data_IF_725549723022
#
_entry.id   IF_725549723022
#
_cell.length_a   1.000
_cell.length_b   1.000
_cell.length_c   1.000
_cell.angle_alpha   90.00
_cell.angle_beta   90.00
_cell.angle_gamma   90.00
#
_symmetry.space_group_name_H-M   'P 1'
#
loop_
_entity.id
_entity.type
_entity.pdbx_description
1 polymer ?
#
# COMPACT_ATOMS: atom_id res chain seq x y z
N UNK A 1 14.80 -10.79 -1.44
CA UNK A 1 14.01 -9.87 -2.84
C UNK A 1 14.10 -8.23 -2.65
N UNK A 2 14.86 -7.33 -3.25
CA UNK A 2 14.07 -6.16 -2.71
C UNK A 2 13.05 -5.33 -2.91
N UNK A 3 13.03 -4.15 -2.17
CA UNK A 3 11.89 -3.23 -1.98
C UNK A 3 10.70 -3.21 -3.26
N UNK A 4 9.37 -4.17 -2.95
CA UNK A 4 8.67 -4.44 -3.69
C UNK A 4 8.00 -2.74 -4.42
N UNK A 5 8.16 -1.94 -4.08
CA UNK A 5 8.52 -0.59 -5.07
C UNK A 5 9.77 -0.26 -5.47
N UNK A 6 9.15 0.77 -6.66
CA UNK A 6 10.40 1.20 -8.08
C UNK A 6 10.69 2.27 -7.40
N UNK A 7 11.87 2.44 -7.23
CA UNK A 7 12.69 3.54 -6.37
C UNK A 7 12.89 4.95 -7.68
N UNK A 8 13.21 4.19 -9.30
CA UNK A 8 13.68 5.29 -10.17
C UNK A 8 12.70 5.34 -11.17
N UNK A 9 11.78 5.59 -10.84
CA UNK A 9 10.25 5.96 -11.65
C UNK A 9 10.56 7.69 -12.45
N UNK A 10 10.34 7.65 -13.79
CA UNK A 10 10.52 8.75 -14.79
C UNK A 10 9.07 9.03 -15.04
N UNK A 11 8.62 8.57 -14.64
CA UNK A 11 6.79 9.35 -15.17
C UNK A 11 5.83 9.18 -14.33
N UNK A 12 4.94 10.09 -14.32
CA UNK A 12 3.87 9.92 -13.38
C UNK A 12 3.12 8.75 -13.57
N UNK A 13 2.65 8.57 -14.76
CA UNK A 13 2.70 7.32 -15.50
C UNK A 13 2.84 6.73 -16.53
N UNK A 14 2.47 5.23 -16.57
CA UNK A 14 3.20 4.28 -17.74
C UNK A 14 1.88 4.35 -18.75
N UNK A 15 0.99 4.37 -18.64
CA UNK A 15 -0.01 4.17 -19.51
C UNK A 15 -1.24 4.51 -19.13
N UNK A 16 -2.51 5.21 -19.62
CA UNK A 16 -3.84 5.08 -19.43
C UNK A 16 -4.48 4.16 -20.94
N UNK A 17 -5.67 3.93 -20.20
CA UNK A 17 -6.32 2.99 -21.29
C UNK A 17 -8.28 3.24 -20.85
N UNK A 18 -9.03 3.38 -21.90
CA UNK A 18 -10.43 3.31 -21.71
C UNK A 18 -10.67 1.88 -22.22
N UNK A 19 -11.30 0.73 -21.25
CA UNK A 19 -11.91 0.01 -21.59
C UNK A 19 -13.78 -0.37 -21.53
N UNK A 20 -13.86 -0.79 -22.85
CA UNK A 20 -15.55 -1.60 -22.94
C UNK A 20 -15.24 -3.22 -22.49
N UNK A 21 -16.56 -3.75 -21.47
CA UNK A 21 -16.54 -4.96 -21.28
C UNK A 21 -16.81 -5.78 -22.55
N UNK A 22 -16.62 -6.80 -22.53
CA UNK A 22 -16.79 -7.58 -23.50
C UNK A 22 -18.20 -8.63 -23.63
N UNK A 23 -18.70 -7.71 -24.55
CA UNK A 23 -20.24 -8.27 -24.89
C UNK A 23 -20.65 -10.10 -24.72
N UNK A 24 -22.14 -9.97 -23.78
CA UNK A 24 -22.07 -11.54 -23.79
C UNK A 24 -20.97 -12.63 -23.16
N UNK A 25 -19.99 -12.08 -22.35
CA UNK A 25 -19.16 -12.55 -21.14
C UNK A 25 -19.94 -12.96 -20.27
N UNK A 26 -20.49 -13.82 -19.65
CA UNK A 26 -21.12 -14.30 -18.80
C UNK A 26 -20.12 -14.45 -17.32
N UNK A 27 -19.42 -13.57 -16.60
CA UNK A 27 -18.34 -13.36 -15.66
C UNK A 27 -18.94 -14.90 -14.93
N UNK A 28 -18.00 -16.11 -14.48
CA UNK A 28 -18.39 -17.09 -13.29
C UNK A 28 -18.43 -18.65 -14.22
N UNK A 29 -18.92 -18.53 -15.29
CA UNK A 29 -18.70 -19.62 -15.78
C UNK A 29 -17.45 -20.11 -16.93
N UNK A 30 -16.56 -20.92 -16.79
CA UNK A 30 -15.37 -21.67 -17.21
C UNK A 30 -16.57 -21.92 -18.73
N UNK A 31 -15.12 -21.58 -19.96
CA UNK A 31 -15.61 -22.12 -20.89
C UNK A 31 -16.16 -23.33 -21.78
N UNK A 32 -17.06 -23.80 -21.92
CA UNK A 32 -17.82 -25.17 -22.20
C UNK A 32 -16.29 -25.49 -23.59
N UNK A 33 -15.70 -24.68 -24.21
CA UNK A 33 -14.85 -24.85 -25.42
C UNK A 33 -13.83 -24.71 -24.85
N UNK A 34 -12.67 -25.84 -24.76
CA UNK A 34 -10.88 -25.19 -24.69
C UNK A 34 -10.43 -24.76 -25.92
N UNK A 35 -11.27 -23.67 -26.28
CA UNK A 35 -10.30 -22.21 -26.88
C UNK A 35 -9.96 -21.25 -25.66
N UNK A 36 -9.14 -20.43 -26.29
CA UNK A 36 -8.57 -19.51 -25.13
C UNK A 36 -9.62 -18.68 -24.75
N UNK A 37 -10.09 -18.15 -23.39
CA UNK A 37 -11.22 -17.56 -22.86
C UNK A 37 -11.21 -16.01 -23.44
N UNK A 38 -12.13 -15.60 -23.59
CA UNK A 38 -12.02 -14.13 -24.39
C UNK A 38 -11.59 -13.40 -23.13
N UNK A 39 -11.35 -11.78 -23.47
CA UNK A 39 -10.59 -11.09 -22.36
C UNK A 39 -11.96 -10.51 -21.51
N UNK A 40 -11.63 -10.19 -20.46
CA UNK A 40 -12.95 -9.22 -20.02
C UNK A 40 -13.07 -8.44 -20.17
N UNK A 41 -12.86 -7.42 -21.09
CA UNK A 41 -12.80 -6.49 -21.95
C UNK A 41 -11.96 -6.30 -22.56
N UNK A 42 -12.24 -4.98 -23.52
CA UNK A 42 -11.33 -4.53 -25.11
C UNK A 42 -11.27 -3.23 -24.49
N UNK A 43 -9.65 -2.58 -24.50
CA UNK A 43 -9.32 -1.48 -24.75
C UNK A 43 -9.38 -0.58 -26.38
N UNK A 44 -10.49 0.35 -26.13
CA UNK A 44 -10.89 0.65 -26.98
C UNK A 44 -10.15 2.57 -27.28
N UNK A 45 -9.52 2.43 -26.58
CA UNK A 45 -8.92 4.15 -26.94
C UNK A 45 -7.55 3.50 -25.77
N UNK A 46 -6.44 4.58 -25.80
CA UNK A 46 -4.99 4.37 -24.95
C UNK A 46 -4.22 5.87 -24.93
N UNK A 47 -3.52 5.72 -24.18
CA UNK A 47 -2.09 6.70 -24.16
C UNK A 47 -0.76 6.21 -23.82
N UNK A 48 0.21 6.75 -23.97
CA UNK A 48 0.63 6.85 -25.77
C UNK A 48 0.57 5.15 -26.57
N UNK A 49 -0.29 5.60 -27.47
CA UNK A 49 -0.45 4.74 -28.20
C UNK A 49 0.33 3.67 -28.84
N UNK A 50 1.69 4.20 -28.67
CA UNK A 50 3.16 2.79 -28.89
C UNK A 50 3.45 2.38 -27.27
N UNK A 51 2.70 2.03 -26.73
CA UNK A 51 2.61 1.72 -25.10
C UNK A 51 3.01 -0.39 -26.12
N UNK A 52 3.80 -1.07 -25.48
CA UNK A 52 3.65 -2.18 -26.00
C UNK A 52 4.12 -3.47 -24.64
N UNK A 53 3.70 -3.17 -23.26
CA UNK A 53 3.92 -4.25 -22.57
C UNK A 53 2.70 -5.17 -22.65
N UNK A 54 3.31 -5.91 -23.04
CA UNK A 54 2.43 -7.38 -23.27
C UNK A 54 1.54 -7.97 -21.93
N UNK A 55 2.48 -7.77 -21.37
CA UNK A 55 2.03 -8.56 -19.79
C UNK A 55 0.73 -7.55 -19.03
N UNK A 56 0.87 -6.12 -19.41
CA UNK A 56 0.04 -5.06 -18.65
C UNK A 56 -1.22 -5.35 -19.65
N UNK A 57 -0.70 -5.20 -21.20
CA UNK A 57 -1.84 -4.85 -22.21
C UNK A 57 -3.29 -6.54 -21.58
N UNK A 58 -2.43 -7.44 -21.58
CA UNK A 58 -2.96 -8.62 -21.41
C UNK A 58 -4.12 -8.66 -19.96
N UNK A 59 -3.23 -8.55 -18.84
CA UNK A 59 -3.96 -8.33 -17.53
C UNK A 59 -5.05 -7.32 -17.26
N UNK A 60 -4.52 -5.97 -17.97
CA UNK A 60 -5.36 -5.53 -17.22
C UNK A 60 -7.28 -5.36 -17.16
N UNK A 61 -7.74 -5.72 -18.91
CA UNK A 61 -9.23 -5.90 -18.90
C UNK A 61 -9.41 -6.75 -17.31
N UNK A 62 -8.98 -7.85 -17.10
CA UNK A 62 -9.49 -8.82 -16.14
C UNK A 62 -9.35 -7.44 -14.61
N UNK A 63 -8.27 -7.36 -14.18
CA UNK A 63 -8.37 -5.99 -13.26
C UNK A 63 -10.03 -5.07 -13.22
N UNK A 64 -9.63 -4.01 -14.93
CA UNK A 64 -10.75 -3.53 -14.85
C UNK A 64 -11.89 -3.62 -14.54
N UNK A 65 -12.65 -4.90 -15.17
CA UNK A 65 -13.70 -5.77 -15.00
C UNK A 65 -13.41 -7.24 -13.58
N UNK A 66 -13.20 -7.19 -12.60
CA UNK A 66 -12.68 -7.93 -12.08
C UNK A 66 -14.39 -8.84 -11.78
N UNK A 67 -15.40 -8.91 -11.66
CA UNK A 67 -16.67 -9.63 -11.77
C UNK A 67 -17.92 -8.54 -12.39
N UNK A 68 -18.69 -9.36 -12.26
CA UNK A 68 -20.12 -8.70 -12.64
C UNK A 68 -20.48 -7.37 -11.92
N UNK A 69 -20.58 -6.40 -11.48
CA UNK A 69 -20.92 -5.45 -10.76
C UNK A 69 -22.53 -5.24 -10.89
N UNK A 70 -22.91 -5.41 -9.68
CA UNK A 70 -24.74 -4.84 -10.08
C UNK A 70 -24.72 -3.25 -9.80
N UNK A 71 -23.47 -2.08 -9.74
CA UNK A 71 -23.78 -1.02 -8.95
C UNK A 71 -24.08 0.11 -10.08
N UNK A 72 -24.60 0.94 -9.75
CA UNK A 72 -25.32 1.98 -10.57
C UNK A 72 -24.53 3.20 -10.52
N UNK A 73 -23.65 3.28 -9.42
CA UNK A 73 -23.01 4.39 -8.81
C UNK A 73 -21.57 3.93 -9.75
N UNK A 74 -20.66 5.26 -10.24
CA UNK A 74 -19.36 5.46 -10.41
C UNK A 74 -18.66 4.90 -9.87
N UNK A 75 -17.74 3.46 -9.86
CA UNK A 75 -17.01 3.03 -8.64
C UNK A 75 -15.23 3.46 -9.20
N UNK A 76 -14.61 3.83 -8.04
CA UNK A 76 -13.25 4.15 -8.02
C UNK A 76 -12.11 3.75 -6.93
N UNK A 77 -11.65 2.44 -7.70
CA UNK A 77 -10.42 1.69 -7.32
C UNK A 77 -8.93 1.33 -7.26
N UNK A 78 -8.22 0.91 -7.14
CA UNK A 78 -6.91 0.41 -7.15
C UNK A 78 -6.59 -0.94 -7.36
N UNK A 79 -5.98 -1.50 -8.51
CA UNK A 79 -5.13 -2.57 -8.04
C UNK A 79 -3.65 -2.62 -8.33
N UNK A 80 -3.05 -4.23 -8.18
CA UNK A 80 -1.63 -3.93 -8.28
C UNK A 80 -1.72 -5.26 -9.42
N UNK A 81 -0.40 -4.54 -9.98
CA UNK A 81 -0.01 -6.14 -10.80
C UNK A 81 1.78 -6.12 -10.12
N UNK A 82 2.14 -7.49 -10.43
CA UNK A 82 3.22 -7.70 -9.71
C UNK A 82 3.98 -7.93 -11.18
N UNK A 83 4.77 -7.59 -11.66
CA UNK A 83 6.22 -7.59 -12.67
C UNK A 83 6.87 -8.66 -12.43
N UNK A 84 7.30 -9.19 -13.48
CA UNK A 84 8.44 -10.24 -13.47
C UNK A 84 9.93 -10.34 -12.17
N UNK A 85 10.03 -9.32 -12.22
CA UNK A 85 11.11 -8.50 -11.29
C UNK A 85 10.51 -8.35 -9.83
N UNK A 86 9.78 -8.63 -9.56
CA UNK A 86 8.39 -8.82 -7.81
C UNK A 86 8.50 -7.34 -7.79
N UNK A 87 8.17 -6.56 -8.59
CA UNK A 87 8.11 -5.25 -8.27
C UNK A 87 5.96 -4.98 -8.63
N UNK A 88 5.85 -3.85 -8.02
CA UNK A 88 4.04 -3.26 -7.90
C UNK A 88 4.50 -2.12 -8.92
N UNK A 89 3.46 -2.28 -9.60
CA UNK A 89 2.89 -1.35 -10.79
C UNK A 89 1.17 -1.36 -10.52
N UNK A 90 1.11 -0.28 -10.00
CA UNK A 90 -0.18 0.09 -9.29
C UNK A 90 -1.37 0.39 -10.98
N UNK A 91 -2.43 0.02 -10.68
CA UNK A 91 -3.56 0.67 -11.51
C UNK A 91 -4.73 1.12 -10.94
N UNK A 92 -5.08 2.66 -11.61
CA UNK A 92 -6.18 3.12 -10.82
C UNK A 92 -7.18 3.01 -11.68
N UNK A 93 -8.38 2.54 -11.38
CA UNK A 93 -9.58 2.19 -12.32
C UNK A 93 -10.63 2.78 -11.95
N UNK A 94 -11.30 3.67 -12.67
CA UNK A 94 -12.49 4.33 -12.66
C UNK A 94 -13.59 3.50 -13.45
N UNK A 95 -14.97 2.76 -12.96
CA UNK A 95 -15.95 2.18 -13.78
C UNK A 95 -17.15 3.15 -13.98
N UNK A 96 -17.52 3.76 -14.80
CA UNK A 96 -18.82 4.28 -15.10
C UNK A 96 -20.00 3.61 -15.98
N UNK A 97 -20.83 2.74 -14.79
CA UNK A 97 -21.80 2.14 -15.08
C UNK A 97 -22.98 2.59 -16.39
N UNK A 98 -22.85 3.98 -16.32
CA UNK A 98 -23.72 4.77 -17.50
C UNK A 98 -23.04 4.62 -19.24
N UNK A 99 -22.19 4.96 -19.45
CA UNK A 99 -21.05 4.52 -20.30
C UNK A 99 -20.68 2.81 -20.43
N UNK A 100 -20.95 2.51 -19.64
CA UNK A 100 -20.26 0.80 -19.55
C UNK A 100 -18.91 0.42 -19.99
N UNK A 101 -18.35 1.61 -19.45
CA UNK A 101 -16.82 2.09 -19.28
C UNK A 101 -15.66 1.73 -18.59
N UNK A 102 -14.61 1.52 -18.39
CA UNK A 102 -13.78 1.70 -17.25
C UNK A 102 -12.41 2.57 -17.78
N UNK A 103 -12.14 3.73 -17.27
CA UNK A 103 -10.69 4.93 -17.37
C UNK A 103 -9.96 3.29 -16.40
N UNK A 104 -8.41 3.42 -16.72
CA UNK A 104 -7.36 2.89 -16.15
C UNK A 104 -6.01 3.36 -16.30
N UNK A 105 -5.61 4.03 -15.33
CA UNK A 105 -4.10 4.36 -15.54
C UNK A 105 -3.38 4.09 -14.63
N UNK A 106 -2.10 3.31 -15.76
CA UNK A 106 -1.14 2.45 -14.95
C UNK A 106 -0.12 3.51 -14.24
N UNK A 107 0.61 3.19 -13.23
CA UNK A 107 1.77 3.65 -12.34
C UNK A 107 2.29 3.10 -11.77
N UNK A 108 3.51 3.46 -12.13
CA UNK A 108 4.66 2.32 -10.66
C UNK A 108 5.03 3.46 -9.29
N UNK A 109 4.13 4.33 -9.02
CA UNK A 109 3.79 5.48 -8.36
C UNK A 109 2.81 4.82 -7.29
N UNK A 110 3.32 5.15 -6.28
CA UNK A 110 2.11 3.95 -5.26
C UNK A 110 1.31 5.66 -4.52
N UNK A 111 0.63 6.55 -5.65
CA UNK A 111 0.35 7.86 -5.30
C UNK A 111 -1.52 7.81 -5.30
N UNK A 112 -1.39 6.99 -4.56
CA UNK A 112 -3.48 6.52 -4.21
C UNK A 112 -4.45 7.93 -4.36
N UNK A 113 -3.57 8.75 -3.26
CA UNK A 113 -4.73 10.00 -3.34
C UNK A 113 -4.24 11.05 -4.17
N UNK A 114 -3.52 11.21 -5.19
CA UNK A 114 -3.33 12.19 -6.19
C UNK A 114 -4.01 11.66 -7.47
N UNK A 115 -4.42 9.94 -7.61
CA UNK A 115 -4.29 9.22 -9.18
C UNK A 115 -5.89 9.02 -8.63
N UNK A 116 -6.59 8.87 -7.77
CA UNK A 116 -7.97 8.38 -7.36
C UNK A 116 -8.33 10.20 -7.71
N UNK A 117 -7.96 11.21 -6.88
CA UNK A 117 -8.98 12.25 -7.15
C UNK A 117 -8.41 12.77 -8.86
N UNK A 118 -7.09 12.56 -9.50
CA UNK A 118 -7.31 13.03 -11.03
C UNK A 118 -8.51 12.13 -11.78
N UNK A 119 -8.71 10.73 -11.82
CA UNK A 119 -9.97 9.84 -12.58
C UNK A 119 -10.88 10.75 -12.58
N UNK A 120 -11.51 11.13 -11.57
CA UNK A 120 -13.18 12.00 -11.79
C UNK A 120 -12.59 13.36 -12.70
N UNK A 121 -11.76 14.09 -12.62
CA UNK A 121 -11.53 15.11 -13.22
C UNK A 121 -11.14 14.83 -14.69
N UNK A 122 -10.22 13.26 -14.91
CA UNK A 122 -10.13 12.95 -16.25
C UNK A 122 -11.40 12.45 -17.41
N UNK A 123 -12.38 12.08 -16.16
CA UNK A 123 -13.90 11.73 -16.90
C UNK A 123 -14.58 12.77 -16.72
N UNK A 124 -14.88 13.98 -16.02
CA UNK A 124 -15.45 15.01 -16.83
C UNK A 124 -14.46 15.78 -17.93
N UNK A 125 -13.41 16.02 -17.69
CA UNK A 125 -12.52 16.71 -18.94
C UNK A 125 -12.88 15.86 -20.09
N UNK A 126 -12.57 14.62 -20.36
CA UNK A 126 -13.17 13.66 -21.87
C UNK A 126 -14.41 13.80 -22.01
N UNK A 127 -15.47 14.30 -21.16
CA UNK A 127 -16.40 14.42 -21.52
C UNK A 127 -17.19 15.83 -22.60
N UNK A 128 -16.22 16.53 -21.71
CA UNK A 128 -16.42 18.33 -21.86
C UNK A 128 -15.77 18.56 -22.77
N UNK A 129 -13.95 18.34 -23.01
CA UNK A 129 -13.56 18.59 -24.25
C UNK A 129 -12.22 17.45 -23.74
N UNK A 130 -12.73 16.72 -25.30
CA UNK A 130 -11.92 16.06 -25.76
C UNK A 130 -10.51 16.04 -26.34
N UNK A 131 -9.78 17.14 -27.04
CA UNK A 131 -8.74 17.67 -27.34
C UNK A 131 -7.74 18.34 -25.86
N UNK A 132 -8.43 19.04 -24.83
CA UNK A 132 -7.97 19.21 -23.76
C UNK A 132 -7.66 17.94 -22.83
N UNK A 133 -8.41 16.86 -23.16
CA UNK A 133 -8.30 16.00 -22.33
C UNK A 133 -6.50 15.33 -22.75
N UNK A 134 -6.67 15.05 -24.17
CA UNK A 134 -5.34 14.45 -24.62
C UNK A 134 -4.42 15.74 -24.81
N UNK A 135 -4.71 16.89 -24.90
CA UNK A 135 -3.41 17.46 -24.41
C UNK A 135 -2.68 17.43 -22.65
N UNK A 136 -3.81 17.20 -22.13
CA UNK A 136 -3.87 17.45 -20.38
C UNK A 136 -2.60 15.50 -20.20
N UNK A 137 -3.15 14.81 -20.90
CA UNK A 137 -2.89 13.51 -20.75
C UNK A 137 -1.00 13.99 -21.30
N UNK A 138 -0.51 14.42 -22.40
CA UNK A 138 0.44 14.47 -23.13
C UNK A 138 1.39 15.40 -22.01
N UNK A 139 0.48 16.41 -21.71
CA UNK A 139 1.88 17.43 -20.64
C UNK A 139 1.51 16.59 -19.64
N UNK A 140 0.99 15.83 -18.69
CA UNK A 140 1.39 15.09 -17.65
C UNK A 140 2.37 13.79 -17.73
N UNK A 141 2.03 13.41 -18.71
CA UNK A 141 3.08 12.05 -19.32
C UNK A 141 4.16 12.66 -19.55
N UNK A 142 4.58 14.24 -20.53
CA UNK A 142 5.89 14.24 -20.54
C UNK A 142 6.81 15.24 -19.67
N UNK A 143 6.33 16.09 -18.43
CA UNK A 143 6.97 16.77 -17.71
C UNK A 143 7.43 16.20 -16.50
N UNK A 144 7.26 14.72 -16.20
CA UNK A 144 8.25 13.67 -15.52
C UNK A 144 7.54 14.06 -14.10
N UNK A 145 8.20 13.03 -12.89
CA UNK A 145 8.50 13.02 -11.46
C UNK A 145 8.83 14.18 -10.79
N UNK A 146 7.87 15.17 -9.79
CA UNK A 146 8.32 16.34 -9.36
C UNK A 146 9.49 15.92 -8.33
N UNK A 147 10.60 16.88 -8.38
CA UNK A 147 11.64 16.57 -7.21
C UNK A 147 11.12 15.94 -5.65
N UNK A 148 11.49 15.75 -4.74
CA UNK A 148 10.90 15.25 -3.17
C UNK A 148 10.61 16.51 -2.54
N UNK A 149 9.22 16.07 -2.43
CA UNK A 149 8.67 17.85 -1.39
C UNK A 149 8.21 18.76 -2.32
N UNK A 150 8.65 18.45 -4.01
CA UNK A 150 7.87 18.94 -4.99
C UNK A 150 6.57 18.93 -5.74
N UNK A 151 6.14 19.68 -6.41
CA UNK A 151 4.72 19.78 -7.25
C UNK A 151 5.16 19.78 -8.54
N UNK A 152 3.92 19.60 -9.48
CA UNK A 152 4.11 19.83 -10.60
C UNK A 152 2.43 20.02 -10.81
N UNK A 153 1.59 21.53 -12.22
CA UNK A 153 0.71 21.27 -12.06
C UNK A 153 0.60 21.29 -13.34
N UNK A 154 -0.54 21.06 -13.48
CA UNK A 154 -0.94 20.43 -15.17
C UNK A 154 -2.23 21.53 -15.46
N UNK A 155 -2.29 22.29 -16.69
CA UNK A 155 -3.45 22.62 -16.84
C UNK A 155 -4.55 22.27 -17.88
N UNK A 156 -5.90 22.71 -17.93
CA UNK A 156 -7.05 22.54 -18.74
C UNK A 156 -7.57 23.23 -18.89
N UNK A 157 -8.83 23.31 -19.61
CA UNK A 157 -9.54 23.91 -20.19
C UNK A 157 -9.22 25.44 -20.64
N UNK A 158 -7.93 25.52 -21.36
CA UNK A 158 -7.69 26.86 -21.49
C UNK A 158 -6.92 27.51 -20.57
N UNK A 159 -6.08 27.09 -19.60
CA UNK A 159 -6.03 27.40 -18.30
C UNK A 159 -7.19 28.08 -17.11
N UNK A 160 -8.26 27.67 -17.27
CA UNK A 160 -9.27 27.90 -16.35
C UNK A 160 -9.13 26.82 -15.17
N UNK A 161 -8.63 25.54 -15.30
CA UNK A 161 -8.47 24.10 -14.38
C UNK A 161 -7.36 24.17 -14.37
N UNK A 162 -6.47 23.70 -13.21
CA UNK A 162 -5.45 22.78 -12.92
C UNK A 162 -5.46 21.57 -12.19
N UNK A 163 -4.80 20.74 -12.20
CA UNK A 163 -4.54 19.26 -11.28
C UNK A 163 -3.07 19.46 -11.07
N UNK A 164 -2.97 19.47 -9.55
CA UNK A 164 -1.46 19.24 -8.91
C UNK A 164 -0.89 17.79 -8.16
N UNK A 165 0.35 17.58 -9.08
CA UNK A 165 0.74 16.21 -8.69
C UNK A 165 1.50 16.66 -7.74
N UNK A 166 1.24 16.04 -6.38
CA UNK A 166 2.16 16.62 -5.41
C UNK A 166 3.28 15.57 -5.35
N UNK A 167 4.98 15.52 -5.07
CA UNK A 167 5.19 14.20 -4.38
C UNK A 167 5.04 14.10 -3.56
N UNK A 168 4.77 12.81 -2.29
CA UNK A 168 4.48 12.59 -1.02
C UNK A 168 5.98 12.79 -0.76
N UNK A 169 6.02 13.35 0.78
CA UNK A 169 7.35 13.33 1.71
C UNK A 169 7.86 11.41 1.83
N UNK A 170 8.61 11.07 1.56
CA UNK A 170 9.29 9.43 2.01
C UNK A 170 8.99 9.29 2.52
N UNK A 171 8.98 10.05 3.85
CA UNK A 171 8.17 9.19 5.32
C UNK A 171 7.37 10.10 6.23
N UNK A 172 6.50 10.51 5.28
CA UNK A 172 5.18 10.98 5.77
C UNK A 172 4.00 9.67 5.74
N UNK A 173 3.69 9.21 7.34
CA UNK A 173 2.97 8.29 7.36
C UNK A 173 1.42 8.81 6.88
N UNK A 174 0.64 7.84 6.30
CA UNK A 174 -0.91 7.95 6.01
C UNK A 174 -1.71 8.93 7.01
N UNK A 175 -2.61 9.62 6.89
CA UNK A 175 -2.89 10.65 7.58
C UNK A 175 -4.32 10.53 7.15
N UNK A 176 -5.17 10.72 8.42
CA UNK A 176 -6.75 11.11 8.15
C UNK A 176 -6.92 12.09 8.35
N UNK A 177 -8.19 13.33 7.72
CA UNK A 177 -8.60 12.44 6.75
C UNK A 177 -8.23 12.49 5.28
N UNK A 178 -7.10 13.02 5.00
CA UNK A 178 -6.58 13.42 3.69
C UNK A 178 -6.41 11.83 2.81
N UNK A 179 -5.85 11.03 3.29
CA UNK A 179 -5.60 9.35 2.82
C UNK A 179 -6.99 8.80 3.01
N UNK A 180 -7.34 8.52 1.34
CA UNK A 180 -8.36 7.97 0.81
C UNK A 180 -8.11 6.42 1.90
N UNK A 181 -7.41 5.77 1.44
CA UNK A 181 -7.45 4.24 1.52
C UNK A 181 -7.73 4.07 3.06
N UNK A 182 -6.87 4.74 4.00
CA UNK A 182 -6.67 4.74 5.44
C UNK A 182 -8.24 5.46 6.32
N UNK A 183 -9.10 6.31 5.41
CA UNK A 183 -10.30 6.81 6.25
C UNK A 183 -11.01 5.79 5.50
N UNK A 184 -10.86 5.44 4.59
CA UNK A 184 -12.43 3.88 4.48
C UNK A 184 -11.95 2.88 5.18
N UNK A 185 -10.76 2.49 5.36
CA UNK A 185 -10.47 1.26 6.22
C UNK A 185 -10.58 1.46 7.70
N UNK A 186 -10.60 3.01 8.41
CA UNK A 186 -11.11 3.17 9.43
C UNK A 186 -12.55 3.51 9.53
N UNK A 187 -13.24 3.66 8.66
CA UNK A 187 -15.11 3.51 8.74
C UNK A 187 -15.14 2.40 8.55
N UNK A 188 -15.06 1.17 7.98
CA UNK A 188 -15.35 0.03 7.97
C UNK A 188 -14.44 -1.44 8.78
N UNK A 189 -13.48 -1.09 9.27
CA UNK A 189 -12.92 -2.08 9.88
C UNK A 189 -12.78 -1.69 11.47
N UNK A 190 -13.45 -2.22 12.39
CA UNK A 190 -13.06 -2.45 13.96
C UNK A 190 -11.71 -2.49 14.49
N UNK A 191 -11.73 -1.34 15.40
CA UNK A 191 -10.21 -1.27 16.11
C UNK A 191 -9.96 -2.50 16.51
N UNK A 192 -11.17 -3.61 17.16
CA UNK A 192 -10.82 -4.99 17.12
C UNK A 192 -9.77 -5.77 16.25
N UNK A 193 -11.04 -5.54 14.97
CA UNK A 193 -10.68 -6.44 13.99
C UNK A 193 -9.69 -5.86 13.12
N UNK A 194 -9.08 -4.82 13.35
CA UNK A 194 -7.94 -4.12 12.86
C UNK A 194 -6.50 -4.48 13.35
N UNK A 195 -6.39 -5.04 15.15
CA UNK A 195 -5.95 -5.99 15.57
C UNK A 195 -5.68 -6.86 15.17
N UNK A 196 -6.20 -7.39 14.58
CA UNK A 196 -6.60 -9.11 14.19
C UNK A 196 -6.21 -9.54 12.91
N UNK A 197 -6.50 -8.59 12.22
CA UNK A 197 -5.44 -8.37 10.72
C UNK A 197 -4.40 -7.83 10.85
N UNK A 198 -4.03 -6.86 11.61
CA UNK A 198 -2.34 -7.15 11.85
C UNK A 198 -1.79 -7.85 12.36
N UNK A 199 -2.57 -8.61 13.31
CA UNK A 199 -1.81 -9.96 13.96
C UNK A 199 -1.52 -11.13 13.16
N UNK A 200 -2.74 -11.35 12.18
CA UNK A 200 -2.54 -12.43 10.88
C UNK A 200 -1.74 -11.85 9.82
N UNK A 201 -1.43 -10.70 9.76
CA UNK A 201 -0.19 -10.03 8.86
C UNK A 201 1.25 -10.17 9.11
N UNK A 202 1.66 -10.17 10.44
CA UNK A 202 2.43 -9.99 11.37
C UNK A 202 2.83 -11.97 11.66
N UNK A 203 1.75 -13.13 10.92
CA UNK A 203 2.00 -14.07 11.06
C UNK A 203 2.03 -14.45 10.12
N UNK A 204 2.31 -14.12 8.56
CA UNK A 204 2.35 -14.25 7.12
C UNK A 204 1.34 -14.63 7.25
N UNK A 205 -0.40 -14.87 7.89
CA UNK A 205 -1.17 -15.62 7.02
C UNK A 205 -1.63 -15.58 5.58
N UNK A 206 -2.50 -16.59 4.90
CA UNK A 206 -3.20 -16.17 4.49
C UNK A 206 -4.85 -15.67 4.19
N UNK A 207 -4.60 -14.35 3.97
CA UNK A 207 -5.78 -13.10 4.07
C UNK A 207 -6.46 -12.71 2.93
N UNK A 208 -7.99 -12.98 3.46
CA UNK A 208 -8.59 -12.26 1.93
C UNK A 208 -9.35 -11.22 2.87
N UNK A 209 -9.50 -10.36 2.14
CA UNK A 209 -10.92 -8.99 2.15
C UNK A 209 -12.11 -9.44 1.18
N UNK A 210 -13.14 -9.60 1.81
CA UNK A 210 -14.34 -9.44 0.52
C UNK A 210 -15.30 -8.18 0.86
N UNK A 211 -15.56 -7.94 -0.42
CA UNK A 211 -16.87 -6.63 0.08
C UNK A 211 -17.66 -6.89 -1.51
N UNK A 212 -18.46 -6.05 -1.69
CA UNK A 212 -19.58 -5.44 -3.00
C UNK A 212 -18.97 -4.53 -3.58
N UNK A 213 -18.21 -3.50 -2.74
CA UNK A 213 -18.04 -2.31 -2.85
C UNK A 213 -16.38 -2.46 -3.21
N UNK A 214 -15.94 -1.95 -4.71
CA UNK A 214 -14.67 -2.59 -5.15
C UNK A 214 -13.23 -0.99 -4.27
N UNK A 215 -14.19 -0.47 -4.47
CA UNK A 215 -13.58 1.05 -3.55
C UNK A 215 -12.84 0.81 -2.07
N UNK A 216 -14.10 -0.01 -1.38
CA UNK A 216 -14.00 -0.14 0.14
C UNK A 216 -12.94 -1.08 -0.02
N UNK A 217 -12.96 -2.08 -1.14
CA UNK A 217 -12.04 -3.25 -0.58
C UNK A 217 -10.66 -3.35 -1.06
N UNK A 218 -10.71 -2.50 -2.25
CA UNK A 218 -9.33 -2.33 -2.37
C UNK A 218 -8.48 -1.21 -1.82
N UNK A 219 -9.47 -0.49 -0.77
CA UNK A 219 -8.92 1.55 0.33
C UNK A 219 -8.44 0.05 1.45
N UNK A 220 -9.56 -0.58 1.49
CA UNK A 220 -8.80 -1.35 3.14
C UNK A 220 -8.06 -2.27 2.92
N UNK A 221 -7.93 -2.68 2.20
CA UNK A 221 -6.55 -4.20 2.00
C UNK A 221 -5.00 -3.18 1.83
N UNK A 222 -4.92 -2.03 0.86
CA UNK A 222 -4.00 -1.04 0.81
C UNK A 222 -3.91 -0.54 2.27
N UNK A 223 -4.53 0.27 2.75
CA UNK A 223 -4.56 0.60 4.19
C UNK A 223 -4.14 -0.69 5.29
N UNK A 224 -4.70 -1.74 5.43
CA UNK A 224 -3.76 -2.94 5.85
C UNK A 224 -2.39 -3.31 5.24
N UNK A 225 -2.02 -3.55 4.53
CA UNK A 225 -0.42 -3.36 3.67
C UNK A 225 0.06 -1.96 4.14
N UNK A 226 -0.20 -1.01 4.39
CA UNK A 226 0.51 0.39 4.68
C UNK A 226 0.61 0.30 6.40
N UNK A 227 -0.46 -0.32 7.49
CA UNK A 227 0.40 -0.37 8.65
C UNK A 227 1.48 -1.58 8.93
N UNK A 228 1.86 -2.20 8.09
CA UNK A 228 3.09 -2.64 8.28
C UNK A 228 4.26 -1.75 7.94
N UNK A 229 4.35 -0.88 7.51
CA UNK A 229 5.26 0.36 7.35
C UNK A 229 6.44 0.25 8.61
N UNK A 230 8.03 -0.15 8.74
CA UNK A 230 8.86 -0.05 7.97
C UNK A 230 9.19 -0.92 6.62
N UNK A 231 8.38 -2.34 7.13
CA UNK A 231 8.21 -3.62 7.05
C UNK A 231 7.60 -3.13 5.36
N UNK A 232 7.94 -4.05 4.23
CA UNK A 232 6.87 -4.25 3.13
C UNK A 232 6.40 -5.55 2.95
N UNK A 233 5.00 -5.97 2.73
CA UNK A 233 4.35 -7.21 2.83
C UNK A 233 5.16 -7.74 1.55
N UNK A 234 5.80 -9.45 1.59
CA UNK A 234 6.78 -9.58 0.90
C UNK A 234 5.99 -11.51 -0.46
N UNK A 235 4.69 -11.94 -0.10
CA UNK A 235 4.20 -12.45 -0.83
C UNK A 235 3.03 -11.85 -1.52
N UNK A 236 2.09 -12.90 -1.98
CA UNK A 236 1.08 -12.53 -3.11
C UNK A 236 0.42 -11.15 -2.25
N UNK A 237 0.16 -10.16 -3.15
CA UNK A 237 -0.57 -9.00 -2.88
C UNK A 237 -1.44 -9.02 -4.26
N UNK A 238 -2.72 -8.94 -3.75
CA UNK A 238 -3.60 -8.35 -5.14
C UNK A 238 -4.66 -7.70 -3.83
N UNK A 239 -4.99 -6.57 -4.49
CA UNK A 239 -5.88 -5.60 -3.59
C UNK A 239 -7.55 -5.94 -4.14
N UNK A 240 -7.41 -6.22 -5.48
CA UNK A 240 -8.90 -7.12 -6.47
C UNK A 240 -8.56 -8.27 -6.73
N UNK A 241 -8.69 -8.85 -6.92
CA UNK A 241 -8.55 -10.42 -7.51
C UNK A 241 -9.94 -10.27 -8.90
N UNK A 242 -9.51 -10.50 -9.45
CA UNK A 242 -10.40 -10.71 -10.56
C UNK A 242 -10.54 -12.52 -11.09
N UNK A 243 -11.85 -12.71 -11.38
CA UNK A 243 -12.63 -14.10 -11.85
C UNK A 243 -11.34 -14.59 -12.19
N UNK A 244 -10.96 -14.75 -13.08
CA UNK A 244 -9.95 -15.25 -13.82
C UNK A 244 -8.80 -16.13 -13.10
N UNK A 245 -8.55 -15.05 -11.70
CA UNK A 245 -7.39 -15.67 -10.64
C UNK A 245 -7.79 -16.07 -9.71
N UNK A 246 -9.28 -16.36 -9.95
CA UNK A 246 -9.51 -16.80 -8.53
C UNK A 246 -8.81 -18.52 -8.01
N UNK A 247 -7.83 -18.84 -8.74
CA UNK A 247 -7.40 -19.91 -8.45
C UNK A 247 -6.27 -20.00 -7.67
N UNK A 248 -5.36 -18.61 -7.55
CA UNK A 248 -4.75 -17.97 -6.68
C UNK A 248 -5.47 -18.18 -4.99
N UNK A 249 -6.34 -18.67 -4.90
CA UNK A 249 -7.01 -18.46 -3.46
C UNK A 249 -6.93 -19.93 -2.83
N UNK A 250 -6.46 -21.22 -3.83
CA UNK A 250 -6.35 -22.21 -3.16
C UNK A 250 -4.51 -21.92 -3.15
N UNK A 251 -3.35 -21.14 -3.27
CA UNK A 251 -2.44 -21.43 -3.33
C UNK A 251 -1.89 -21.70 -1.85
N UNK A 252 -0.59 -22.47 -1.12
CA UNK A 252 -0.57 -22.59 -0.15
C UNK A 252 0.73 -21.76 0.39
N UNK A 253 1.76 -20.47 -0.42
CA UNK A 253 2.26 -19.63 0.39
C UNK A 253 0.98 -18.25 1.02
N UNK A 254 1.53 -17.91 1.66
CA UNK A 254 0.88 -16.60 2.45
C UNK A 254 0.62 -15.54 1.30
N UNK A 255 -0.69 -14.88 1.31
CA UNK A 255 -1.15 -14.20 0.36
C UNK A 255 -1.79 -12.95 1.20
N UNK A 256 -1.92 -11.51 0.97
CA UNK A 256 -3.14 -10.49 1.14
C UNK A 256 -3.70 -10.34 -0.42
N UNK A 257 -4.99 -11.08 -0.40
CA UNK A 257 -5.89 -10.28 -1.08
C UNK A 257 -7.39 -10.16 -1.22
N UNK A 258 -7.78 -9.23 -1.77
CA UNK A 258 -8.92 -8.72 -1.94
C UNK A 258 -10.07 -9.61 -2.70
N UNK A 259 -10.73 -9.92 -2.50
CA UNK A 259 -11.87 -10.55 -3.64
C UNK A 259 -13.41 -10.48 -3.39
N UNK A 260 -13.42 -9.65 -4.47
CA UNK A 260 -14.89 -9.58 -4.40
C UNK A 260 -16.24 -10.23 -4.30
N UNK A 261 -16.60 -10.02 -3.46
CA UNK A 261 -17.65 -10.75 -2.95
C UNK A 261 -18.23 -12.30 -3.95
N UNK A 262 -18.91 -11.72 -5.27
CA UNK A 262 -19.84 -12.35 -5.99
C UNK A 262 -18.28 -13.55 -6.82
N UNK A 263 -16.63 -13.14 -6.39
CA UNK A 263 -15.83 -13.85 -7.45
C UNK A 263 -15.82 -15.05 -5.81
N UNK A 264 -15.65 -14.75 -4.66
CA UNK A 264 -15.58 -15.52 -3.30
C UNK A 264 -16.85 -16.46 -3.06
N UNK A 265 -17.89 -16.25 -3.36
CA UNK A 265 -19.36 -16.92 -3.17
C UNK A 265 -18.79 -18.14 -3.78
N UNK A 266 -17.81 -18.68 -4.78
CA UNK A 266 -18.25 -19.05 -6.07
C UNK A 266 -16.97 -20.00 -5.96
N UNK A 267 -16.32 -20.22 -4.50
CA UNK A 267 -15.06 -20.96 -4.24
C UNK A 267 -15.68 -21.44 -2.95
N UNK A 268 -15.23 -22.79 -2.63
CA UNK A 268 -15.59 -23.45 -1.18
C UNK A 268 -14.97 -23.30 -0.10
N UNK A 269 -15.58 -23.70 0.79
CA UNK A 269 -14.52 -23.85 2.07
C UNK A 269 -13.24 -24.39 1.98
N UNK A 270 -13.63 -25.60 1.52
CA UNK A 270 -12.80 -26.84 1.38
C UNK A 270 -11.75 -26.69 0.29
N UNK A 271 -11.79 -25.86 -0.55
CA UNK A 271 -11.11 -25.35 -1.62
C UNK A 271 -10.02 -24.19 -0.69
N UNK A 272 -10.57 -23.13 0.12
CA UNK A 272 -9.85 -22.13 0.51
C UNK A 272 -8.43 -22.77 1.56
N UNK A 273 -9.27 -23.90 2.15
CA UNK A 273 -8.87 -24.90 3.10
C UNK A 273 -8.63 -23.15 4.40
N UNK A 274 -7.70 -23.73 5.22
CA UNK A 274 -7.13 -22.17 5.85
C UNK A 274 -6.88 -20.97 6.35
N UNK A 275 -7.78 -20.12 6.04
CA UNK A 275 -7.58 -18.94 5.69
C UNK A 275 -8.34 -17.61 6.76
N UNK A 276 -8.05 -16.82 6.94
CA UNK A 276 -8.50 -15.39 7.47
C UNK A 276 -9.49 -14.26 6.42
N UNK A 277 -10.56 -14.42 6.55
CA UNK A 277 -11.32 -13.57 6.18
C UNK A 277 -11.86 -12.44 6.64
N UNK A 278 -11.71 -11.51 6.65
CA UNK A 278 -12.51 -9.88 6.67
C UNK A 278 -13.44 -9.31 5.87
N UNK A 279 -14.84 -9.67 5.95
CA UNK A 279 -16.08 -9.07 5.10
C UNK A 279 -15.75 -7.44 5.49
N UNK A 280 -15.51 -6.80 4.90
CA UNK A 280 -15.12 -5.35 4.95
C UNK A 280 -16.90 -4.62 4.76
N UNK A 281 -18.31 -5.40 4.48
CA UNK A 281 -19.84 -5.03 4.69
C UNK A 281 -20.56 -5.06 5.59
N UNK A 282 -20.25 -6.82 6.16
CA UNK A 282 -20.63 -6.99 7.32
C UNK A 282 -19.50 -6.83 9.28
N UNK A 283 -18.44 -6.48 8.53
CA UNK A 283 -17.80 -6.17 9.74
C UNK A 283 -17.46 -7.50 10.45
N UNK A 284 -17.18 -9.21 9.87
CA UNK A 284 -17.53 -9.77 10.40
C UNK A 284 -16.00 -10.81 9.83
N UNK A 285 -15.11 -11.08 10.68
CA UNK A 285 -13.76 -11.68 10.81
C UNK A 285 -13.58 -12.95 11.23
N UNK A 286 -13.02 -13.99 10.67
CA UNK A 286 -13.28 -15.26 10.89
C UNK A 286 -11.53 -15.60 10.52
N UNK A 287 -11.09 -16.78 11.78
CA UNK A 287 -10.20 -16.42 11.38
C UNK A 287 -9.72 -18.58 12.33
N UNK A 288 -9.45 -19.25 11.47
CA UNK A 288 -8.81 -20.49 12.36
C UNK A 288 -7.80 -20.37 13.65
N UNK A 289 -7.20 -19.25 13.37
CA UNK A 289 -5.59 -19.40 13.98
C UNK A 289 -6.20 -18.21 14.89
N UNK A 290 -5.49 -18.41 16.64
CA UNK A 290 -5.55 -17.73 17.28
C UNK A 290 -4.11 -16.15 17.65
N UNK A 291 -4.05 -15.41 16.69
CA UNK A 291 -3.00 -14.78 16.37
C UNK A 291 -2.80 -13.41 17.28
N UNK A 292 -3.81 -12.89 17.70
CA UNK A 292 -4.10 -11.88 18.76
C UNK A 292 -3.12 -12.41 20.01
N UNK A 293 -4.18 -13.54 20.31
CA UNK A 293 -2.88 -14.13 21.13
C UNK A 293 -1.98 -14.63 21.61
N UNK A 294 -0.96 -14.83 20.36
CA UNK A 294 0.17 -15.56 19.72
C UNK A 294 1.15 -13.91 20.29
N UNK A 295 0.67 -12.25 20.08
CA UNK A 295 0.65 -11.45 20.36
C UNK A 295 1.62 -11.55 21.49
N UNK A 296 2.75 -10.34 21.65
CA UNK A 296 2.62 -9.30 23.19
C UNK A 296 1.97 -9.02 23.60
N UNK A 297 1.48 -9.36 24.94
CA UNK A 297 0.00 -8.75 25.73
C UNK A 297 0.09 -7.36 26.04
N UNK A 298 1.37 -6.85 26.47
CA UNK A 298 1.65 -5.43 26.50
C UNK A 298 0.97 -4.81 25.08
N UNK A 299 1.67 -5.11 23.73
CA UNK A 299 1.47 -4.73 22.84
C UNK A 299 -0.30 -4.84 22.18
N UNK A 300 -0.50 -5.81 22.45
CA UNK A 300 -2.20 -6.05 22.09
C UNK A 300 -2.75 -4.93 23.05
N UNK A 301 -2.74 -4.96 24.56
CA UNK A 301 -2.93 -4.13 25.20
C UNK A 301 -2.77 -2.43 24.58
N UNK A 302 -1.72 -2.04 24.28
CA UNK A 302 -1.75 -0.65 23.98
C UNK A 302 -2.52 -0.32 22.52
N UNK A 303 -2.38 -1.47 21.24
CA UNK A 303 -3.33 -1.41 20.61
C UNK A 303 -4.71 -0.91 20.64
N UNK A 304 -5.38 -1.97 21.78
CA UNK A 304 -6.44 -1.69 22.42
C UNK A 304 -7.31 -0.69 22.97
N UNK A 305 -5.65 -0.20 23.23
CA UNK A 305 -6.13 1.34 24.02
C UNK A 305 -6.11 2.24 23.50
N UNK A 306 -4.84 2.23 22.12
CA UNK A 306 -5.56 3.46 21.04
C UNK A 306 -6.61 3.65 20.54
N UNK A 307 -6.63 2.60 19.36
CA UNK A 307 -7.71 2.61 18.75
C UNK A 307 -9.17 2.60 19.77
N UNK A 308 -9.28 2.12 20.39
CA UNK A 308 -10.34 2.82 21.59
C UNK A 308 -11.10 4.36 21.78
N UNK A 309 -9.84 5.13 21.36
CA UNK A 309 -9.79 6.60 21.78
C UNK A 309 -9.87 7.35 20.90
N UNK A 310 -11.51 7.59 20.33
CA UNK A 310 -12.15 7.93 18.41
C UNK A 310 -11.59 8.69 18.19
N UNK A 311 -12.23 9.40 19.48
CA UNK A 311 -12.17 11.23 19.29
C UNK A 311 -10.42 11.95 19.28
N UNK A 312 -9.69 11.10 19.23
CA UNK A 312 -8.42 11.31 19.01
C UNK A 312 -7.66 11.70 17.71
N UNK A 313 -8.57 10.58 16.76
CA UNK A 313 -7.99 9.93 15.25
C UNK A 313 -8.16 10.85 14.19
N UNK A 314 -7.31 11.98 14.36
CA UNK A 314 -6.75 12.63 13.05
C UNK A 314 -5.40 12.91 13.34
N UNK A 315 -5.14 13.17 11.56
CA UNK A 315 -3.73 13.14 11.12
C UNK A 315 -3.03 11.92 10.96
N UNK A 316 -1.99 11.58 11.56
CA UNK A 316 -1.14 10.41 10.93
C UNK A 316 -1.52 9.69 12.64
N UNK A 317 -2.25 9.76 13.25
CA UNK A 317 -2.22 9.01 15.06
C UNK A 317 -2.69 7.68 14.66
N UNK A 318 -3.66 6.92 13.46
CA UNK A 318 -4.20 5.85 13.22
C UNK A 318 -2.59 4.61 12.54
N UNK A 319 -2.04 5.48 12.06
CA UNK A 319 -0.99 4.95 11.42
C UNK A 319 0.34 4.78 12.26
N UNK A 320 0.32 5.89 13.33
CA UNK A 320 1.64 6.04 14.20
C UNK A 320 1.38 4.72 15.30
N UNK A 321 0.09 4.52 15.95
CA UNK A 321 -0.47 3.68 16.66
C UNK A 321 0.57 1.74 15.91
N UNK A 322 0.07 1.58 14.80
CA UNK A 322 0.44 0.37 14.43
C UNK A 322 2.00 0.59 14.31
N UNK A 323 2.68 1.39 13.96
CA UNK A 323 4.51 2.06 13.83
C UNK A 323 5.30 1.90 15.19
N UNK A 324 3.98 2.40 16.16
CA UNK A 324 4.62 2.38 18.10
C UNK A 324 4.75 0.80 18.32
N UNK A 325 4.00 -0.06 17.62
CA UNK A 325 3.92 -2.02 17.77
C UNK A 325 4.96 -1.80 17.19
N UNK A 326 5.38 -1.71 16.16
CA UNK A 326 6.54 -2.34 15.13
C UNK A 326 7.47 -1.97 16.04
N UNK A 327 7.98 -0.64 16.35
CA UNK A 327 8.80 0.41 17.17
C UNK A 327 9.02 -0.70 18.37
N UNK A 328 8.21 -1.25 19.37
CA UNK A 328 8.17 -2.10 19.91
C UNK A 328 9.02 -3.54 19.89
N UNK A 329 8.21 -4.22 18.49
CA UNK A 329 8.51 -5.43 18.13
C UNK A 329 10.09 -5.06 17.66
N UNK A 330 10.70 -4.48 16.76
CA UNK A 330 11.62 -4.87 15.85
C UNK A 330 12.68 -3.33 15.60
N UNK A 331 12.33 -2.38 16.66
CA UNK A 331 13.15 -1.08 17.34
C UNK A 331 15.02 -1.35 17.37
N UNK A 332 14.87 -2.74 18.34
CA UNK A 332 16.53 -3.03 19.00
C UNK A 332 16.87 -3.17 17.79
N UNK A 333 16.53 -3.99 16.84
CA UNK A 333 17.67 -4.64 15.73
C UNK A 333 19.15 -3.77 15.50
N UNK A 334 19.00 -2.42 15.74
CA UNK A 334 20.20 -1.74 15.75
C UNK A 334 21.64 -2.44 16.39
N UNK A 335 20.65 -3.16 17.91
CA UNK A 335 21.74 -3.32 18.74
C UNK A 335 22.22 -4.94 18.38
N UNK A 336 22.12 -5.17 17.56
CA UNK A 336 21.92 -6.70 17.15
C UNK A 336 23.25 -6.50 15.37
N UNK A 337 23.30 -5.24 15.36
CA UNK A 337 24.53 -5.14 13.78
C UNK A 337 25.37 -5.81 14.45
N UNK A 338 26.24 -6.12 13.81
CA UNK A 338 27.53 -6.94 13.57
C UNK A 338 28.73 -6.11 12.76
N UNK A 339 30.01 -5.03 13.08
CA UNK A 339 30.34 -4.70 12.37
C UNK A 339 31.78 -5.25 12.16
N UNK A 340 32.08 -5.33 10.80
CA UNK A 340 32.95 -6.36 10.61
C UNK A 340 33.93 -4.74 9.71
N UNK A 341 35.20 -5.33 9.11
CA UNK A 341 36.22 -4.16 8.66
C UNK A 341 35.75 -3.81 7.74
N UNK A 342 34.89 -4.88 6.39
CA UNK A 342 34.67 -4.27 5.27
C UNK A 342 32.90 -4.60 5.01
N UNK A 343 32.13 -5.04 6.03
CA UNK A 343 30.45 -5.04 6.16
C UNK A 343 29.99 -5.19 7.51
N UNK A 344 28.85 -5.00 7.13
CA UNK A 344 27.90 -4.79 8.69
C UNK A 344 26.64 -6.53 7.95
N UNK A 345 26.69 -6.57 9.54
CA UNK A 345 25.62 -8.18 9.16
C UNK A 345 24.51 -7.92 10.51
N UNK A 346 24.00 -8.94 10.12
CA UNK A 346 22.63 -9.01 11.68
C UNK A 346 22.96 -10.40 12.18
N UNK A 347 23.16 -10.37 13.54
CA UNK A 347 22.93 -11.37 14.41
C UNK A 347 21.68 -11.50 14.97
N UNK A 348 21.20 -12.44 14.41
CA UNK A 348 19.70 -13.27 15.08
C UNK A 348 19.40 -13.42 16.56
N UNK A 349 20.42 -14.28 16.81
CA UNK A 349 20.84 -14.45 18.77
C UNK A 349 20.53 -13.40 19.34
N UNK A 350 21.75 -12.44 19.11
CA UNK A 350 21.65 -11.22 19.78
C UNK A 350 20.79 -10.29 19.98
N UNK A 351 20.31 -10.10 18.70
CA UNK A 351 18.51 -9.09 18.20
C UNK A 351 17.98 -9.98 19.78
N UNK A 352 17.37 -11.46 19.76
CA UNK A 352 16.74 -12.09 20.59
C UNK A 352 17.06 -11.86 21.77
N UNK A 353 18.13 -11.78 22.40
CA UNK A 353 18.87 -11.92 23.94
C UNK A 353 18.97 -10.65 24.34
N UNK A 354 18.71 -9.69 23.34
CA UNK A 354 18.60 -8.32 24.15
C UNK A 354 17.35 -7.25 23.88
N UNK A 355 16.19 -8.44 23.58
CA UNK A 355 14.89 -8.35 24.47
C UNK A 355 14.62 -8.67 25.54
N UNK A 356 13.29 -8.14 26.68
CA UNK A 356 12.86 -8.84 27.91
C UNK A 356 12.48 -10.41 27.02
N UNK A 357 12.56 -11.23 28.59
CA UNK A 357 11.99 -12.89 28.46
C UNK A 357 11.26 -12.91 27.72
N UNK A 358 10.09 -12.40 28.22
CA UNK A 358 8.42 -12.77 27.36
C UNK A 358 8.44 -12.38 26.40
N UNK A 359 9.31 -11.17 25.34
CA UNK A 359 9.15 -11.22 23.95
C UNK A 359 10.34 -12.86 23.15
N UNK A 360 10.90 -12.63 23.68
CA UNK A 360 12.05 -13.76 22.86
C UNK A 360 10.88 -14.74 21.85
N UNK A 361 10.15 -15.75 22.43
CA UNK A 361 9.22 -16.83 21.98
C UNK A 361 9.20 -15.93 20.51
N UNK A 362 7.85 -14.80 20.98
CA UNK A 362 7.77 -14.03 19.74
C UNK A 362 8.27 -13.81 18.47
N UNK A 363 9.74 -13.24 19.10
CA UNK A 363 10.54 -12.24 18.49
C UNK A 363 11.70 -13.60 17.70
N UNK A 364 11.45 -15.24 18.31
CA UNK A 364 12.17 -16.22 17.91
C UNK A 364 11.50 -16.54 15.95
N UNK A 365 10.07 -16.46 16.28
CA UNK A 365 9.65 -16.89 15.30
C UNK A 365 9.39 -16.14 13.99
N UNK A 366 9.32 -14.54 14.79
CA UNK A 366 9.37 -13.40 13.70
C UNK A 366 10.63 -13.62 12.66
N UNK A 367 11.54 -14.54 12.98
CA UNK A 367 13.39 -14.31 12.46
C UNK A 367 12.76 -15.04 11.38
N UNK A 368 11.91 -16.30 11.13
CA UNK A 368 11.66 -17.24 9.88
C UNK A 368 10.63 -16.16 9.20
N UNK A 369 9.98 -14.58 9.36
CA UNK A 369 8.85 -14.64 8.41
C UNK A 369 9.92 -13.35 7.26
N UNK A 370 9.72 -14.10 6.41
CA UNK A 370 10.17 -13.16 4.92
C UNK A 370 9.94 -11.31 5.03
N UNK A 371 9.20 -10.79 5.53
CA UNK A 371 8.92 -9.93 5.55
C UNK A 371 9.77 -8.95 6.36
N UNK A 372 10.05 -10.01 7.97
CA UNK A 372 11.30 -8.95 8.70
C UNK A 372 12.47 -9.94 7.66
N UNK A 373 12.82 -10.54 7.57
CA UNK A 373 13.72 -11.12 6.68
C UNK A 373 14.49 -9.86 5.40
N UNK A 374 13.44 -9.35 4.87
CA UNK A 374 13.65 -8.08 3.79
C UNK A 374 13.87 -6.93 4.32
N UNK A 375 12.95 -6.62 5.70
CA UNK A 375 13.18 -5.64 6.41
C UNK A 375 14.65 -5.03 6.70
N UNK A 376 15.56 -6.16 7.38
CA UNK A 376 16.84 -6.26 7.65
C UNK A 376 17.87 -6.46 6.68
N UNK A 377 17.99 -7.12 5.76
CA UNK A 377 18.56 -6.68 4.35
C UNK A 377 18.53 -5.45 3.88
N UNK A 378 17.25 -4.80 3.76
CA UNK A 378 17.17 -3.44 3.37
C UNK A 378 17.82 -2.38 4.26
N UNK A 379 17.77 -2.58 5.34
CA UNK A 379 18.33 -1.73 6.42
C UNK A 379 20.13 -2.14 6.68
N UNK A 380 20.42 -3.13 6.48
CA UNK A 380 21.82 -3.70 5.99
C UNK A 380 21.95 -3.13 4.74
N UNK A 381 21.56 -3.29 3.26
CA UNK A 381 21.95 -2.51 2.33
C UNK A 381 22.35 -0.75 2.46
N UNK A 382 21.56 -0.29 3.08
CA UNK A 382 21.83 0.76 3.33
C UNK A 382 22.63 1.23 4.54
N UNK A 383 22.54 0.66 5.66
CA UNK A 383 24.08 0.90 6.47
C UNK A 383 25.58 0.36 5.44
N UNK A 384 25.38 0.00 4.40
CA UNK A 384 26.41 -0.77 3.80
C UNK A 384 27.00 0.39 2.88
N UNK A 385 25.68 0.63 2.61
CA UNK A 385 26.17 2.32 1.27
C UNK A 385 26.74 3.18 1.94
N UNK A 386 26.94 3.37 3.37
CA UNK A 386 27.65 4.32 3.81
C UNK A 386 26.82 6.08 3.57
N UNK A 387 26.26 5.99 3.07
CA UNK A 387 25.12 7.68 3.02
C UNK A 387 24.62 7.79 4.11
N UNK A 388 24.15 6.66 5.06
CA UNK A 388 23.42 7.21 6.35
C UNK A 388 21.64 7.53 5.71
N UNK A 389 20.86 6.92 6.91
CA UNK A 389 19.56 6.91 6.30
C UNK A 389 18.70 7.37 7.71
N UNK A 390 17.56 7.74 7.67
CA UNK A 390 16.60 8.31 8.77
C UNK A 390 15.03 7.91 7.91
N UNK A 391 14.90 7.52 8.67
CA UNK A 391 12.92 7.67 8.60
C UNK A 391 12.04 7.74 9.47
N UNK A 392 10.63 7.85 9.19
CA UNK A 392 10.07 8.04 10.83
C UNK A 392 9.75 6.73 12.00
N UNK A 393 10.29 5.63 10.88
CA UNK A 393 10.32 4.33 12.17
C UNK A 393 11.74 4.29 13.03
N UNK A 394 12.44 4.90 12.19
CA UNK A 394 14.38 5.26 12.97
C UNK A 394 14.02 6.23 13.77
N UNK A 395 13.22 7.36 13.95
CA UNK A 395 12.94 8.59 14.21
C UNK A 395 11.98 8.59 15.51
N UNK A 396 11.17 7.40 15.96
CA UNK A 396 10.09 6.88 16.50
C UNK A 396 10.87 6.02 17.66
N UNK A 397 12.20 4.73 16.56
CA UNK A 397 12.94 4.27 18.05
C UNK A 397 13.66 4.94 18.43
N UNK A 398 14.00 6.46 18.17
CA UNK A 398 14.89 7.14 19.02
C UNK A 398 13.80 7.71 20.24
N UNK A 399 13.02 7.98 19.64
CA UNK A 399 11.94 8.63 20.79
C UNK A 399 11.20 7.57 21.74
N UNK A 400 10.90 6.23 21.67
CA UNK A 400 11.14 4.97 22.61
C UNK A 400 11.93 4.98 23.38
N UNK A 401 13.13 4.94 22.32
CA UNK A 401 14.36 4.22 23.73
C UNK A 401 14.56 6.09 24.72
N UNK A 402 14.34 6.77 24.22
CA UNK A 402 14.61 8.34 25.36
C UNK A 402 13.58 7.91 26.33
N UNK A 403 12.34 7.67 26.04
CA UNK A 403 11.24 7.13 27.25
C UNK A 403 11.62 5.98 28.34
N UNK A 404 12.18 4.87 27.76
CA UNK A 404 12.34 4.42 28.45
C UNK A 404 14.04 4.62 29.01
N UNK A 405 14.82 5.47 29.12
CA UNK A 405 15.72 5.32 29.96
C UNK A 405 17.17 4.61 29.28
N UNK A 406 16.77 4.07 28.15
CA UNK A 406 18.01 2.97 27.44
C UNK A 406 18.88 3.78 26.49
N UNK A 407 19.65 4.29 27.21
CA UNK A 407 20.78 4.86 26.58
C UNK A 407 22.05 4.18 26.04
N UNK A 408 22.54 4.08 25.23
CA UNK A 408 24.37 4.18 24.50
C UNK A 408 24.01 4.35 22.81
N UNK A 409 23.72 3.53 22.33
CA UNK A 409 23.68 3.96 20.55
C UNK A 409 22.52 4.45 19.82
N UNK A 410 22.01 5.00 20.35
CA UNK A 410 21.06 6.43 19.88
C UNK A 410 21.34 8.06 20.12
N UNK A 411 22.81 8.14 20.77
CA UNK A 411 23.55 9.04 20.61
C UNK A 411 23.89 10.10 19.42
N UNK A 412 24.42 9.15 18.86
CA UNK A 412 24.54 9.47 16.83
C UNK A 412 23.98 10.03 16.41
N UNK A 413 22.61 9.44 16.47
CA UNK A 413 21.38 10.36 16.02
C UNK A 413 20.56 11.85 16.66
N UNK A 414 21.21 12.15 17.98
CA UNK A 414 20.87 13.21 18.10
C UNK A 414 21.48 14.40 17.52
N UNK A 415 22.94 14.01 17.48
CA UNK A 415 23.55 15.07 16.55
C UNK A 415 23.06 15.15 15.47
N UNK A 416 22.30 14.43 14.18
CA UNK A 416 21.55 14.32 13.38
C UNK A 416 20.43 15.11 13.42
N UNK A 417 19.51 14.79 14.49
CA UNK A 417 18.28 15.70 14.80
C UNK A 417 18.84 17.14 15.34
N UNK A 418 19.90 17.45 15.66
CA UNK A 418 20.47 18.74 15.75
C UNK A 418 20.43 19.87 14.95
N UNK A 419 21.04 19.00 13.87
CA UNK A 419 21.68 19.60 12.63
C UNK A 419 20.08 19.75 11.31
N UNK A 420 19.57 18.99 11.19
CA UNK A 420 18.25 19.11 10.55
C UNK A 420 17.21 20.38 11.33
N UNK A 421 16.75 19.87 12.63
CA UNK A 421 15.93 20.90 12.85
C UNK A 421 16.33 22.27 13.41
N UNK A 422 17.99 22.03 13.62
CA UNK A 422 18.25 23.68 13.90
C UNK A 422 18.40 24.05 12.39
N UNK A 423 18.26 23.89 11.08
CA UNK A 423 17.82 24.87 9.99
C UNK A 423 16.68 25.13 10.15
N UNK A 424 15.67 24.91 10.76
CA UNK A 424 13.80 25.34 10.43
C UNK A 424 13.96 27.03 11.66
N UNK A 425 15.31 26.86 12.71
CA UNK A 425 14.69 27.99 13.37
C UNK A 425 16.10 29.13 12.71
N UNK A 426 16.82 28.95 11.66
CA UNK A 426 16.94 30.17 11.24
C UNK A 426 16.12 31.29 10.34
N UNK A 427 15.13 30.70 9.34
CA UNK A 427 14.59 30.85 8.41
C UNK A 427 13.70 32.06 9.09
N UNK A 428 13.77 31.92 10.78
CA UNK A 428 12.73 33.38 11.41
C UNK A 428 13.95 34.58 12.07
N UNK A 429 15.17 34.38 11.49
CA UNK A 429 15.85 35.42 11.59
C UNK A 429 16.44 36.71 10.53
N UNK A 430 15.79 36.10 9.51
CA UNK A 430 15.98 37.00 8.25
C UNK A 430 14.80 37.60 7.86
N UNK A 431 14.06 37.57 8.73
CA UNK A 431 12.58 38.65 8.54
C UNK A 431 12.32 39.72 8.68
N UNK A 432 13.43 40.17 10.25
CA UNK A 432 13.42 41.55 10.81
C UNK A 432 15.05 42.34 9.97
N UNK A 433 15.13 43.01 9.15
CA UNK A 433 16.15 43.82 9.09
C UNK A 433 16.05 44.56 7.95
N UNK A 434 14.47 44.75 7.15
CA UNK A 434 14.80 46.36 6.09
C UNK A 434 13.89 47.29 6.44
N UNK A 435 13.68 48.25 7.15
CA UNK A 435 13.44 49.75 7.39
C UNK A 435 14.39 50.76 6.50
#
# INVERSE_FOLDING_TARGET
MGSRIKNDVKKLFEFWCELTPTPGLERGTSPRSGGPAAPAGVIVESFPEGFRDQEVLTGIPSFAFPCDTASTSVQTFSFVHTTGDSKWRFGFCRQDPRTNTAMVLISYLPWHDTFLKLLPILGELKRTDPNGFRAFLSEAYNQGVPDCGGSLKVFYNAGQGFFTFERPLQFQLPSMPENHNLNLYYNFVEPKEMIAVFAAMLAERRIIFTSRHLDRLSSCIQAANAFLYPMVWQHIFIPVLPWEFKDYLGAPMPYLIGVPEPVLETVTSDELGEVVILNCDTKIFESPFDDVHNLPTEIVSQLKKHLNHTHDHIGDRISKIFLNALVQLIGGYRDAVEYHETSKTFNSQKFIESRPAHLRPFLAKMMDLQIFAQFIDDRLTMLNSGLGFSDEFELETVRYAEKKKRGRNYAIMKNLKDKYLGKRSLSRLFSKNNV
#
